data_IF_684479243204
#
_entry.id   IF_684479243204
#
_cell.length_a   1.000
_cell.length_b   1.000
_cell.length_c   1.000
_cell.angle_alpha   90.00
_cell.angle_beta   90.00
_cell.angle_gamma   90.00
#
_symmetry.space_group_name_H-M   'P 1'
#
loop_
_entity.id
_entity.type
_entity.pdbx_description
1 polymer ?
#
# COMPACT_ATOMS: atom_id res chain seq x y z
N UNK A 1 -81.58 8.78 29.24
CA UNK A 1 -81.83 10.54 28.85
C UNK A 1 -80.62 10.80 28.71
N UNK A 2 -79.75 11.27 27.62
CA UNK A 2 -78.82 12.24 27.18
C UNK A 2 -78.16 13.06 28.30
N UNK A 3 -76.57 13.36 28.19
CA UNK A 3 -75.65 14.52 27.79
C UNK A 3 -74.54 14.37 28.52
N UNK A 4 -73.59 15.23 27.79
CA UNK A 4 -72.12 15.18 28.13
C UNK A 4 -71.04 14.84 27.85
N UNK A 5 -69.89 15.32 27.34
CA UNK A 5 -68.73 16.70 27.25
C UNK A 5 -68.56 16.73 25.97
N UNK A 6 -67.96 18.23 25.56
CA UNK A 6 -66.99 18.56 24.62
C UNK A 6 -66.82 20.06 25.73
N UNK A 7 -65.57 20.66 25.91
CA UNK A 7 -65.34 22.38 25.99
C UNK A 7 -63.64 22.00 26.13
N UNK A 8 -63.12 22.87 25.61
CA UNK A 8 -62.18 22.71 25.37
C UNK A 8 -61.07 24.25 25.57
N UNK A 9 -60.20 24.15 25.88
CA UNK A 9 -58.55 25.71 25.75
C UNK A 9 -59.25 26.79 27.10
N UNK A 10 -58.23 26.93 28.11
CA UNK A 10 -57.85 28.21 28.07
C UNK A 10 -56.83 27.79 29.58
N UNK A 11 -55.53 28.18 29.16
CA UNK A 11 -54.11 28.69 29.70
C UNK A 11 -52.97 28.09 29.24
N UNK A 12 -51.68 28.83 28.30
CA UNK A 12 -51.08 30.18 29.14
C UNK A 12 -50.17 30.79 28.18
N UNK A 13 -50.53 31.39 27.67
CA UNK A 13 -49.61 32.26 27.00
C UNK A 13 -48.76 33.23 27.91
N UNK A 14 -47.07 32.89 28.45
CA UNK A 14 -46.73 33.95 28.92
C UNK A 14 -45.06 33.13 29.18
N UNK A 15 -44.34 33.35 28.20
CA UNK A 15 -42.78 32.95 28.92
C UNK A 15 -41.97 33.05 27.21
N UNK A 16 -42.54 34.85 26.76
CA UNK A 16 -41.45 35.04 25.70
C UNK A 16 -40.26 35.56 26.52
N UNK A 17 -38.62 35.10 26.39
CA UNK A 17 -37.54 35.94 26.81
C UNK A 17 -37.12 34.95 28.43
N UNK A 18 -36.28 34.14 27.99
CA UNK A 18 -35.35 33.22 28.44
C UNK A 18 -34.01 33.48 27.35
N UNK A 19 -33.16 33.91 27.61
CA UNK A 19 -31.53 34.37 26.95
C UNK A 19 -31.48 32.86 26.47
N UNK A 20 -31.18 32.60 25.31
CA UNK A 20 -30.38 31.57 24.98
C UNK A 20 -28.99 32.34 24.78
N UNK A 21 -28.22 32.31 25.81
CA UNK A 21 -26.47 31.95 26.40
C UNK A 21 -26.11 30.61 25.74
N UNK A 22 -25.50 30.99 24.42
CA UNK A 22 -24.44 30.23 23.53
C UNK A 22 -23.58 29.88 24.93
N UNK A 23 -23.81 28.67 25.35
CA UNK A 23 -22.85 27.99 26.13
C UNK A 23 -21.92 27.73 24.80
N UNK A 24 -20.25 28.27 25.17
CA UNK A 24 -19.48 27.56 23.85
C UNK A 24 -19.45 26.35 24.22
N UNK A 25 -19.15 25.94 23.48
CA UNK A 25 -18.81 24.45 23.33
C UNK A 25 -17.75 24.09 23.99
N UNK A 26 -17.77 23.28 25.14
CA UNK A 26 -16.96 23.29 25.86
C UNK A 26 -15.21 22.71 25.01
N UNK A 27 -14.59 23.20 25.26
CA UNK A 27 -13.23 22.53 24.58
C UNK A 27 -13.35 21.35 25.20
N UNK A 28 -13.34 20.24 24.50
CA UNK A 28 -12.88 19.15 25.09
C UNK A 28 -11.60 18.83 25.49
N UNK A 29 -10.98 19.14 26.35
CA UNK A 29 -9.45 19.42 26.89
C UNK A 29 -9.39 17.55 26.87
N UNK A 30 -8.45 17.52 25.75
CA UNK A 30 -8.02 15.82 26.62
C UNK A 30 -7.17 15.64 27.18
N UNK A 31 -7.42 14.45 27.88
CA UNK A 31 -6.59 14.16 29.43
C UNK A 31 -5.25 13.59 29.14
N UNK A 32 -4.28 13.97 29.40
CA UNK A 32 -3.07 13.42 29.56
C UNK A 32 -2.69 12.26 30.79
N UNK A 33 -2.39 10.91 29.76
CA UNK A 33 -2.57 9.91 30.76
C UNK A 33 -1.03 9.43 31.30
N UNK A 34 -0.10 10.30 30.53
CA UNK A 34 1.32 9.75 30.43
C UNK A 34 1.90 11.15 30.39
N UNK A 35 3.11 10.86 30.71
CA UNK A 35 4.12 12.32 30.30
C UNK A 35 5.46 11.52 30.30
N UNK A 36 6.82 11.81 28.82
CA UNK A 36 7.96 11.18 29.10
C UNK A 36 8.56 12.43 28.75
N UNK A 37 9.51 13.08 29.94
CA UNK A 37 10.15 13.95 29.30
C UNK A 37 9.03 15.23 28.64
N UNK A 38 9.51 16.12 27.16
CA UNK A 38 8.84 16.65 26.80
C UNK A 38 7.61 16.33 25.91
N UNK A 39 7.03 14.94 25.99
CA UNK A 39 6.29 13.46 25.01
C UNK A 39 5.16 13.44 26.23
N UNK A 40 3.92 13.93 25.78
CA UNK A 40 2.55 13.30 26.52
C UNK A 40 1.83 11.98 25.74
N UNK A 41 1.14 11.37 26.18
CA UNK A 41 0.43 10.58 26.05
C UNK A 41 -1.17 11.25 26.45
N UNK A 42 -1.96 10.87 25.00
CA UNK A 42 -3.11 11.44 25.40
C UNK A 42 -4.47 10.22 25.53
N UNK A 43 -5.55 10.40 26.28
CA UNK A 43 -6.59 9.22 26.35
C UNK A 43 -6.77 9.06 24.96
N UNK A 44 -7.35 10.05 24.39
CA UNK A 44 -7.94 10.20 22.84
C UNK A 44 -6.80 8.97 21.86
N UNK A 45 -5.69 9.01 21.90
CA UNK A 45 -4.42 8.48 21.06
C UNK A 45 -4.51 6.90 21.82
N UNK A 46 -4.74 6.41 23.20
CA UNK A 46 -4.92 5.20 23.31
C UNK A 46 -6.38 4.65 22.82
N UNK A 47 -7.22 5.33 23.01
CA UNK A 47 -8.38 4.86 22.80
C UNK A 47 -8.32 4.80 21.05
N UNK A 48 -8.12 5.69 20.63
CA UNK A 48 -7.99 5.23 18.78
C UNK A 48 -7.12 4.43 18.61
N UNK A 49 -5.82 3.98 19.24
CA UNK A 49 -5.36 2.77 18.95
C UNK A 49 -6.21 1.24 19.39
N UNK A 50 -6.65 2.19 20.37
CA UNK A 50 -7.80 0.04 21.02
C UNK A 50 -8.75 -0.22 20.17
N UNK A 51 -8.80 0.92 18.99
CA UNK A 51 -10.15 1.17 18.53
C UNK A 51 -9.98 0.35 17.18
N UNK A 52 -8.35 1.00 16.79
CA UNK A 52 -8.04 0.43 15.47
C UNK A 52 -7.61 -1.14 15.47
N UNK A 53 -7.22 -1.47 16.62
CA UNK A 53 -6.77 -2.67 16.28
C UNK A 53 -8.29 -3.90 16.91
N UNK A 54 -9.63 -3.30 17.53
CA UNK A 54 -10.72 -4.25 17.45
C UNK A 54 -11.51 -4.05 16.35
N UNK A 55 -11.49 -3.12 14.92
CA UNK A 55 -11.86 -3.42 13.82
C UNK A 55 -10.87 -3.53 12.97
N UNK A 56 -9.71 -4.03 13.33
CA UNK A 56 -8.65 -4.67 12.12
C UNK A 56 -9.47 -6.67 12.43
N UNK A 57 -10.09 -6.88 13.24
CA UNK A 57 -10.11 -8.28 13.30
C UNK A 57 -9.25 -9.29 13.90
N UNK A 58 -7.86 -8.77 14.31
CA UNK A 58 -7.14 -9.59 14.19
C UNK A 58 -6.95 -10.56 15.87
N UNK A 59 -6.93 -11.85 15.68
CA UNK A 59 -6.55 -12.79 16.83
C UNK A 59 -5.34 -12.72 17.16
N UNK A 60 -5.64 -12.45 18.86
CA UNK A 60 -4.55 -12.36 19.62
C UNK A 60 -4.23 -10.24 19.61
N UNK A 61 -5.25 -9.35 19.87
CA UNK A 61 -5.16 -8.02 19.90
C UNK A 61 -4.62 -7.95 21.03
N UNK A 62 -3.64 -6.85 21.59
CA UNK A 62 -2.96 -6.35 22.36
C UNK A 62 -3.96 -5.82 23.34
N UNK A 63 -3.94 -6.10 24.73
CA UNK A 63 -4.45 -5.41 25.59
C UNK A 63 -4.61 -3.63 25.79
N UNK A 64 -5.23 -3.23 26.19
CA UNK A 64 -5.50 -1.69 26.49
C UNK A 64 -3.77 -1.52 27.52
N UNK A 65 -3.52 -2.54 28.48
CA UNK A 65 -2.40 -2.14 29.08
C UNK A 65 -0.86 -2.27 28.42
N UNK A 66 -1.11 -3.17 27.02
CA UNK A 66 0.17 -3.84 25.87
C UNK A 66 0.22 -2.64 24.93
N UNK A 67 -1.02 -1.42 24.68
CA UNK A 67 -1.07 -0.96 23.54
C UNK A 67 -0.69 0.46 24.37
N UNK A 68 -0.98 0.51 25.55
CA UNK A 68 -0.72 2.15 26.38
C UNK A 68 1.32 1.88 26.60
N UNK A 69 1.76 1.14 27.00
CA UNK A 69 3.02 0.26 27.16
C UNK A 69 3.70 1.12 26.01
N UNK A 70 3.20 -0.08 24.34
CA UNK A 70 3.73 0.37 23.54
C UNK A 70 3.88 2.14 23.23
N UNK A 71 2.97 2.83 23.57
CA UNK A 71 2.86 4.12 23.77
C UNK A 71 4.40 4.65 24.63
N UNK A 72 4.01 4.68 25.83
CA UNK A 72 4.91 4.87 26.72
C UNK A 72 6.62 4.65 26.25
N UNK A 73 7.01 3.40 25.45
CA UNK A 73 8.07 2.91 25.21
C UNK A 73 8.27 3.89 23.84
N UNK A 74 7.14 3.82 22.80
CA UNK A 74 7.52 4.91 21.33
C UNK A 74 8.06 6.31 22.28
N UNK A 75 7.22 6.92 23.36
CA UNK A 75 7.68 8.87 23.57
C UNK A 75 8.85 8.56 24.40
N UNK A 76 9.18 7.23 25.06
CA UNK A 76 10.60 7.29 25.89
C UNK A 76 12.05 6.89 24.60
N UNK A 77 11.48 6.40 23.37
CA UNK A 77 12.54 6.63 21.80
C UNK A 77 12.54 7.85 21.65
N UNK A 78 11.39 8.69 21.60
CA UNK A 78 11.97 10.12 21.27
C UNK A 78 12.86 11.24 22.38
N UNK A 79 12.44 10.65 23.31
CA UNK A 79 13.42 11.74 24.46
C UNK A 79 14.27 11.30 24.63
N UNK A 80 15.13 9.99 24.60
CA UNK A 80 16.47 9.16 24.24
C UNK A 80 17.19 9.85 23.24
N UNK A 81 16.02 10.24 21.84
CA UNK A 81 16.40 10.30 20.53
C UNK A 81 17.12 11.67 20.95
N UNK A 82 16.62 12.88 21.11
CA UNK A 82 16.81 14.25 21.77
C UNK A 82 17.89 14.07 22.43
N UNK A 83 18.24 13.24 23.47
CA UNK A 83 19.47 13.31 24.12
C UNK A 83 20.39 12.75 23.42
N UNK A 84 20.27 11.66 22.78
CA UNK A 84 21.47 10.80 21.64
C UNK A 84 21.69 11.51 20.75
N UNK A 85 21.16 12.67 20.43
CA UNK A 85 21.05 13.51 19.01
C UNK A 85 21.00 12.88 17.79
N UNK A 86 20.00 11.97 18.12
CA UNK A 86 19.27 10.78 17.13
C UNK A 86 18.53 11.73 15.97
N UNK A 87 18.89 12.38 14.96
CA UNK A 87 17.64 12.97 14.20
C UNK A 87 17.26 12.71 12.58
N UNK A 88 16.30 12.76 11.67
CA UNK A 88 15.88 12.37 10.92
C UNK A 88 16.21 13.55 9.87
N UNK A 89 16.27 13.47 9.00
CA UNK A 89 16.12 14.86 7.84
C UNK A 89 15.66 14.62 7.44
N UNK A 90 15.18 16.27 7.30
CA UNK A 90 13.43 16.46 6.66
C UNK A 90 13.06 16.56 5.50
N UNK A 91 14.16 16.14 4.56
CA UNK A 91 13.80 15.56 3.17
C UNK A 91 13.31 14.08 3.11
N UNK A 92 13.17 13.11 4.27
CA UNK A 92 13.27 12.01 4.20
C UNK A 92 11.34 12.31 5.04
N UNK A 93 11.48 13.46 5.99
CA UNK A 93 9.99 13.33 6.31
C UNK A 93 8.97 13.75 5.22
N UNK A 94 9.10 14.66 4.45
CA UNK A 94 8.52 14.81 3.61
C UNK A 94 8.55 14.25 2.60
N UNK A 95 9.11 13.47 2.04
CA UNK A 95 9.20 12.18 1.03
C UNK A 95 7.79 11.39 1.58
N UNK A 96 7.81 10.84 2.68
CA UNK A 96 7.15 10.84 3.25
C UNK A 96 5.57 10.79 3.46
N UNK A 97 5.77 12.00 3.63
CA UNK A 97 4.52 12.73 3.60
C UNK A 97 3.85 13.01 2.47
N UNK A 98 4.91 13.23 1.41
CA UNK A 98 3.58 13.14 0.34
C UNK A 98 3.71 11.64 -0.30
N UNK A 99 3.95 10.64 0.17
CA UNK A 99 3.60 9.49 -0.20
C UNK A 99 2.20 9.26 0.58
N UNK A 100 1.99 9.22 1.96
CA UNK A 100 1.07 9.33 2.68
C UNK A 100 -0.49 9.84 1.96
N UNK A 101 -0.34 11.39 1.81
CA UNK A 101 -1.19 12.27 0.86
C UNK A 101 -1.47 11.55 -0.39
N UNK A 102 -0.52 11.30 -1.15
CA UNK A 102 -0.82 10.29 -2.45
C UNK A 102 -1.85 9.27 -2.63
N UNK A 103 -1.47 8.20 -0.92
CA UNK A 103 -2.59 6.74 -0.62
C UNK A 103 -3.82 7.42 -0.42
N UNK A 104 -3.86 8.67 0.36
CA UNK A 104 -5.18 9.17 0.86
C UNK A 104 -6.20 9.51 -0.08
N UNK A 105 -5.39 9.92 -1.52
CA UNK A 105 -6.01 10.82 -2.13
C UNK A 105 -6.33 9.48 -3.38
N UNK A 106 -5.83 8.71 -3.20
CA UNK A 106 -6.44 7.31 -3.83
C UNK A 106 -7.20 6.27 -3.15
N UNK A 107 -7.28 6.40 -1.97
CA UNK A 107 -8.03 5.91 -1.24
C UNK A 107 -10.04 6.64 -1.07
N UNK A 108 -9.21 8.10 -1.34
CA UNK A 108 -10.96 9.20 -1.08
C UNK A 108 -11.14 9.38 -2.32
N UNK A 109 -10.64 9.23 -2.91
CA UNK A 109 -10.73 10.02 -4.61
C UNK A 109 -10.38 11.26 -4.81
N UNK A 110 -10.58 12.14 -3.79
CA UNK A 110 -9.96 13.81 -3.85
C UNK A 110 -9.39 14.15 -2.82
N UNK A 111 -8.75 15.26 -2.65
CA UNK A 111 -8.45 15.92 -1.64
C UNK A 111 -9.65 16.71 -1.29
N UNK A 112 -11.13 16.77 -1.90
CA UNK A 112 -11.95 17.36 -1.41
C UNK A 112 -12.75 16.03 -0.33
N UNK A 113 -12.82 15.24 -0.73
CA UNK A 113 -13.30 14.09 0.24
C UNK A 113 -12.22 13.92 1.36
N UNK A 114 -11.33 14.05 1.36
CA UNK A 114 -10.09 14.00 2.17
C UNK A 114 -10.49 15.18 3.48
N UNK A 115 -11.14 16.49 3.28
CA UNK A 115 -11.59 17.72 3.65
C UNK A 115 -12.74 16.91 4.61
N UNK A 116 -13.26 16.96 3.81
CA UNK A 116 -15.09 16.39 4.35
C UNK A 116 -14.99 14.76 5.65
N UNK A 117 -13.95 14.13 5.28
CA UNK A 117 -13.60 12.76 5.84
C UNK A 117 -12.96 13.27 6.98
N UNK A 118 -12.04 14.06 7.47
CA UNK A 118 -11.27 14.50 8.48
C UNK A 118 -11.72 15.73 9.14
N UNK A 119 -12.40 16.35 8.39
CA UNK A 119 -13.01 18.03 9.03
C UNK A 119 -12.08 19.16 9.31
N UNK A 120 -11.14 19.27 8.67
CA UNK A 120 -9.77 19.77 8.02
C UNK A 120 -9.20 20.17 7.48
N UNK A 121 -8.50 21.50 6.94
CA UNK A 121 -7.89 21.89 5.52
C UNK A 121 -6.73 21.19 5.22
N UNK A 122 -6.67 20.90 3.83
CA UNK A 122 -5.45 19.70 3.39
C UNK A 122 -4.02 20.08 4.09
N UNK A 123 -3.43 21.68 4.26
CA UNK A 123 -2.61 22.62 5.06
C UNK A 123 -2.60 21.70 6.06
N UNK A 124 -3.59 21.79 7.63
CA UNK A 124 -3.76 21.31 9.00
C UNK A 124 -2.79 20.21 8.92
N UNK A 125 -4.27 19.54 8.22
CA UNK A 125 -3.92 17.50 7.80
C UNK A 125 -2.33 17.19 7.79
N UNK A 126 -1.60 18.25 6.57
CA UNK A 126 -0.33 17.96 6.55
C UNK A 126 0.63 18.38 7.45
N UNK A 127 0.32 19.37 8.26
CA UNK A 127 1.05 19.54 9.59
C UNK A 127 0.88 18.86 10.53
N UNK A 128 0.01 18.52 10.68
CA UNK A 128 -0.05 17.15 12.18
C UNK A 128 0.31 15.90 11.27
N UNK A 129 0.47 15.31 10.14
CA UNK A 129 0.93 14.51 9.61
C UNK A 129 2.62 14.03 9.64
N UNK A 130 2.65 15.51 9.30
CA UNK A 130 3.95 15.57 9.46
C UNK A 130 5.05 15.65 10.62
N UNK A 131 4.43 15.74 11.89
CA UNK A 131 4.77 16.07 13.11
C UNK A 131 4.53 14.38 13.32
N UNK A 132 3.68 13.75 13.30
CA UNK A 132 3.17 12.27 13.86
C UNK A 132 4.43 11.37 12.93
N UNK A 133 4.86 11.34 11.31
CA UNK A 133 5.50 10.87 10.51
C UNK A 133 7.15 11.23 10.83
N UNK A 134 7.66 12.65 11.45
CA UNK A 134 8.99 12.81 12.00
C UNK A 134 8.94 11.90 13.16
N UNK A 135 8.12 11.82 14.04
CA UNK A 135 8.22 11.26 15.38
C UNK A 135 8.28 9.35 14.98
N UNK A 136 7.63 9.33 14.05
CA UNK A 136 7.61 7.78 13.95
C UNK A 136 8.80 7.69 12.91
N UNK A 137 9.57 8.33 12.51
CA UNK A 137 11.14 7.89 11.62
C UNK A 137 11.89 7.64 12.85
N UNK A 138 11.92 8.75 13.74
CA UNK A 138 13.02 9.01 14.75
C UNK A 138 12.79 8.04 15.77
N UNK A 139 11.82 7.42 16.04
CA UNK A 139 11.31 6.15 16.80
C UNK A 139 12.15 5.16 16.10
N UNK A 140 11.51 5.00 14.83
CA UNK A 140 12.53 3.74 13.68
C UNK A 140 13.64 3.75 13.86
N UNK A 141 14.37 5.07 14.02
CA UNK A 141 15.22 5.40 13.90
C UNK A 141 16.23 4.27 15.16
N UNK A 142 15.88 5.24 16.03
CA UNK A 142 16.58 4.78 17.27
C UNK A 142 16.26 3.20 17.99
N UNK A 143 15.30 2.57 17.04
CA UNK A 143 14.66 1.01 17.20
C UNK A 143 16.34 0.66 16.11
N UNK A 144 16.87 0.88 15.47
CA UNK A 144 17.58 0.37 14.49
C UNK A 144 18.73 0.59 14.91
N UNK A 145 19.09 1.65 15.95
CA UNK A 145 19.98 2.17 16.45
C UNK A 145 20.37 0.97 17.53
N UNK A 146 19.05 0.55 18.38
CA UNK A 146 19.21 -0.41 19.47
C UNK A 146 19.40 -1.70 18.80
N UNK A 147 19.43 -2.32 17.67
CA UNK A 147 19.11 -3.62 17.10
C UNK A 147 19.62 -3.96 16.16
N UNK A 148 20.77 -2.80 15.84
CA UNK A 148 21.51 -3.06 14.23
C UNK A 148 22.63 -4.20 14.73
N UNK A 149 23.59 -4.61 15.47
CA UNK A 149 24.35 -5.38 16.54
C UNK A 149 23.77 -6.52 16.52
N UNK A 150 22.19 -6.73 16.62
CA UNK A 150 21.47 -8.19 17.27
C UNK A 150 21.31 -8.97 16.08
N UNK A 151 22.51 -9.29 16.34
CA UNK A 151 22.43 -11.24 15.70
C UNK A 151 21.90 -12.63 15.98
N UNK A 152 21.58 -13.09 15.23
CA UNK A 152 21.68 -14.78 15.63
C UNK A 152 22.29 -15.60 15.13
N UNK A 153 22.52 -16.91 16.20
CA UNK A 153 22.98 -17.51 15.34
C UNK A 153 22.27 -19.08 15.71
N UNK A 154 22.62 -20.45 14.52
CA UNK A 154 22.11 -21.23 14.83
C UNK A 154 22.24 -22.18 16.11
N UNK A 155 23.31 -22.20 17.07
CA UNK A 155 22.68 -22.51 18.05
C UNK A 155 21.79 -22.08 19.28
N UNK A 156 21.45 -20.34 18.93
CA UNK A 156 20.29 -19.64 19.41
C UNK A 156 19.20 -20.07 19.11
N UNK A 157 18.78 -19.89 17.47
CA UNK A 157 18.10 -20.21 16.69
C UNK A 157 16.87 -21.90 17.40
N UNK A 158 17.81 -22.53 17.21
CA UNK A 158 18.03 -24.22 18.04
C UNK A 158 17.64 -24.04 19.61
N UNK A 159 18.14 -23.30 20.31
CA UNK A 159 17.46 -23.22 21.72
C UNK A 159 16.18 -22.19 21.63
N UNK A 160 15.63 -21.23 20.93
CA UNK A 160 14.58 -20.66 20.77
C UNK A 160 13.49 -21.64 20.85
N UNK A 161 13.79 -22.16 19.23
CA UNK A 161 12.62 -23.74 19.22
C UNK A 161 12.29 -24.60 20.06
N UNK A 162 13.57 -25.17 20.83
CA UNK A 162 13.03 -26.09 21.85
C UNK A 162 12.58 -25.60 23.18
N UNK A 163 12.42 -23.99 23.32
CA UNK A 163 11.85 -22.98 24.15
C UNK A 163 10.23 -23.43 23.92
N UNK A 164 9.76 -23.33 22.34
CA UNK A 164 8.81 -23.27 22.05
C UNK A 164 7.74 -24.70 22.38
N UNK A 165 6.56 -24.42 23.44
CA UNK A 165 5.64 -26.10 23.88
C UNK A 165 5.12 -26.40 22.87
N UNK A 166 5.16 -27.79 23.02
CA UNK A 166 5.03 -29.16 22.00
C UNK A 166 3.73 -28.26 21.35
N UNK A 167 2.75 -27.92 21.81
CA UNK A 167 1.02 -28.08 21.55
C UNK A 167 1.25 -26.18 20.95
N UNK A 168 2.24 -25.81 20.96
CA UNK A 168 2.39 -24.41 20.40
C UNK A 168 3.34 -24.36 19.38
N UNK A 169 4.27 -25.80 18.93
CA UNK A 169 4.51 -25.49 17.40
C UNK A 169 3.75 -25.55 16.41
N UNK A 170 4.12 -23.88 15.16
CA UNK A 170 3.05 -24.02 14.51
C UNK A 170 2.71 -24.99 13.44
N UNK A 171 1.62 -24.68 13.13
CA UNK A 171 1.59 -25.68 11.95
C UNK A 171 1.24 -25.16 10.49
N UNK A 172 2.45 -25.87 9.81
CA UNK A 172 2.78 -25.36 8.54
C UNK A 172 1.87 -26.08 7.86
N UNK A 173 0.94 -25.38 6.67
CA UNK A 173 0.39 -25.70 5.95
C UNK A 173 1.00 -26.27 4.72
N UNK A 174 0.59 -27.11 3.84
CA UNK A 174 1.04 -27.69 2.50
C UNK A 174 1.60 -25.75 1.91
N UNK A 175 2.59 -26.45 1.40
CA UNK A 175 3.49 -25.52 0.23
C UNK A 175 3.79 -26.01 -0.67
N UNK A 176 3.45 -24.37 -1.67
CA UNK A 176 3.77 -25.09 -3.44
C UNK A 176 4.61 -23.68 -3.85
N UNK A 177 5.62 -24.12 -5.08
CA UNK A 177 6.04 -23.49 -5.69
C UNK A 177 5.37 -23.42 -7.48
N UNK A 178 5.26 -22.45 -7.77
CA UNK A 178 4.81 -22.13 -8.52
C UNK A 178 5.19 -21.06 -9.75
N UNK A 179 5.97 -21.62 -11.02
CA UNK A 179 6.26 -20.53 -12.13
C UNK A 179 5.35 -20.02 -12.97
N UNK A 180 5.17 -18.89 -13.55
CA UNK A 180 4.30 -18.56 -14.83
C UNK A 180 5.13 -17.80 -16.08
N UNK A 181 5.06 -18.01 -16.92
CA UNK A 181 4.96 -17.06 -18.10
C UNK A 181 4.09 -16.41 -18.83
N UNK A 182 4.18 -14.74 -18.87
CA UNK A 182 3.23 -13.97 -19.39
C UNK A 182 3.22 -13.43 -20.58
N UNK A 183 2.15 -13.58 -20.97
CA UNK A 183 1.97 -12.01 -22.53
C UNK A 183 1.35 -11.23 -22.12
N UNK A 184 1.07 -10.32 -22.55
CA UNK A 184 0.36 -9.25 -22.18
C UNK A 184 -0.73 -9.60 -24.03
N UNK A 185 -1.91 -9.19 -23.33
CA UNK A 185 -3.03 -9.18 -24.65
C UNK A 185 -2.69 -8.08 -25.62
N UNK A 186 -2.81 -8.06 -26.54
CA UNK A 186 -2.72 -7.34 -27.43
C UNK A 186 -3.56 -6.27 -28.19
N UNK A 187 -3.47 -5.33 -28.46
CA UNK A 187 -4.42 -4.34 -28.84
C UNK A 187 -4.85 -4.53 -30.49
N UNK A 188 -6.26 -4.99 -31.13
CA UNK A 188 -6.30 -5.58 -32.08
C UNK A 188 -5.74 -4.60 -33.55
N UNK A 189 -5.57 -4.61 -34.58
CA UNK A 189 -5.35 -3.52 -35.43
C UNK A 189 -6.51 -2.93 -35.94
N UNK A 190 -8.19 -3.28 -35.74
CA UNK A 190 -9.29 -2.74 -35.96
C UNK A 190 -9.61 -1.74 -34.25
N UNK A 191 -9.14 -2.12 -33.17
CA UNK A 191 -9.19 -1.32 -31.90
C UNK A 191 -8.41 0.31 -32.06
N UNK A 192 -7.11 -0.18 -33.01
CA UNK A 192 -5.66 0.66 -32.93
C UNK A 192 -6.15 1.39 -33.61
N UNK A 193 -6.94 1.16 -34.64
CA UNK A 193 -7.34 1.97 -35.88
C UNK A 193 -8.29 3.28 -35.58
N UNK A 194 -9.17 2.42 -34.61
CA UNK A 194 -10.62 3.32 -33.94
C UNK A 194 -10.08 4.67 -32.74
N UNK A 195 -8.81 3.85 -31.84
CA UNK A 195 -8.54 4.98 -31.40
C UNK A 195 -7.77 5.91 -32.29
N UNK A 196 -6.74 5.46 -32.75
CA UNK A 196 -6.06 6.65 -33.90
C UNK A 196 -6.85 7.46 -34.42
N UNK A 197 -8.02 7.09 -35.23
CA UNK A 197 -9.31 7.79 -35.93
C UNK A 197 -9.87 8.91 -34.87
N UNK A 198 -10.46 8.51 -33.62
CA UNK A 198 -10.70 9.20 -32.42
C UNK A 198 -9.70 10.04 -32.19
N UNK A 199 -9.05 9.91 -31.70
CA UNK A 199 -7.78 11.55 -31.37
C UNK A 199 -7.37 12.17 -32.98
N UNK A 200 -7.79 11.51 -33.85
CA UNK A 200 -6.80 12.07 -35.09
C UNK A 200 -8.17 13.23 -35.28
N UNK A 201 -9.79 12.92 -34.72
CA UNK A 201 -10.44 13.96 -34.95
C UNK A 201 -10.88 15.05 -33.49
N UNK A 202 -9.99 14.52 -32.74
CA UNK A 202 -9.71 15.93 -31.89
C UNK A 202 -8.92 16.70 -31.82
N UNK A 203 -7.79 15.85 -32.79
CA UNK A 203 -6.90 17.01 -32.98
C UNK A 203 -7.02 17.98 -34.01
N UNK A 204 -8.12 17.75 -35.46
CA UNK A 204 -8.77 18.69 -36.12
C UNK A 204 -9.26 19.14 -35.13
N UNK A 205 -10.64 18.64 -34.76
CA UNK A 205 -11.36 19.87 -33.67
C UNK A 205 -10.39 20.76 -32.88
N UNK A 206 -9.33 20.74 -32.35
CA UNK A 206 -8.65 21.56 -31.68
C UNK A 206 -8.03 22.36 -32.76
N UNK A 207 -7.70 21.73 -34.01
CA UNK A 207 -7.09 23.04 -34.87
C UNK A 207 -7.96 23.91 -35.31
N UNK A 208 -9.36 23.28 -35.12
CA UNK A 208 -10.33 24.65 -35.32
C UNK A 208 -11.01 25.23 -34.46
N UNK A 209 -10.21 25.16 -33.66
CA UNK A 209 -10.42 26.75 -32.50
C UNK A 209 -10.89 25.58 -31.26
N UNK A 210 -11.72 24.42 -31.14
CA UNK A 210 -12.23 23.98 -30.06
C UNK A 210 -10.85 23.71 -28.90
N UNK A 211 -11.47 23.94 -27.96
CA UNK A 211 -11.02 23.64 -26.22
C UNK A 211 -10.06 22.08 -26.06
N UNK A 212 -8.63 21.98 -25.99
CA UNK A 212 -8.21 21.35 -26.23
C UNK A 212 -8.58 20.77 -24.50
N UNK A 213 -8.65 21.70 -23.73
CA UNK A 213 -8.75 21.23 -22.17
C UNK A 213 -10.27 21.03 -21.71
N UNK A 214 -11.16 21.47 -22.51
CA UNK A 214 -12.52 21.21 -22.45
C UNK A 214 -12.52 19.28 -22.82
N UNK A 215 -11.90 19.04 -24.38
CA UNK A 215 -11.99 17.65 -24.83
C UNK A 215 -11.17 16.95 -23.88
N UNK A 216 -10.26 17.41 -23.07
CA UNK A 216 -9.57 16.52 -22.30
C UNK A 216 -10.37 16.12 -20.63
N UNK A 217 -10.87 16.87 -20.90
CA UNK A 217 -12.34 16.58 -19.67
C UNK A 217 -12.83 15.86 -19.76
N UNK A 218 -13.56 15.67 -21.31
CA UNK A 218 -15.21 15.43 -21.40
C UNK A 218 -14.09 13.59 -22.03
N UNK A 219 -13.07 13.32 -22.68
CA UNK A 219 -12.86 12.38 -23.60
C UNK A 219 -11.47 11.44 -22.56
N UNK A 220 -10.73 12.10 -21.80
CA UNK A 220 -9.58 11.96 -21.35
C UNK A 220 -9.57 10.40 -20.99
N UNK A 221 -8.89 9.38 -20.82
CA UNK A 221 -9.31 8.45 -19.67
C UNK A 221 -8.23 8.10 -18.72
N UNK A 222 -7.35 9.05 -18.84
CA UNK A 222 -6.51 9.49 -17.76
C UNK A 222 -7.49 10.37 -16.45
N UNK A 223 -7.67 9.73 -15.73
CA UNK A 223 -8.21 10.29 -14.64
C UNK A 223 -7.25 11.38 -13.87
N UNK A 224 -6.18 11.34 -13.57
CA UNK A 224 -5.64 12.48 -13.18
C UNK A 224 -5.25 13.75 -13.84
N UNK A 225 -4.63 13.57 -15.04
CA UNK A 225 -4.94 14.76 -15.70
C UNK A 225 -6.15 15.29 -16.60
N UNK A 226 -6.65 14.28 -16.86
CA UNK A 226 -8.48 14.58 -17.54
C UNK A 226 -9.14 15.33 -17.16
N UNK A 227 -9.58 15.65 -15.58
CA UNK A 227 -10.09 16.74 -15.08
C UNK A 227 -9.28 17.94 -15.00
N UNK A 228 -8.25 18.07 -14.93
CA UNK A 228 -7.22 19.04 -15.21
C UNK A 228 -7.11 19.67 -16.42
N UNK A 229 -7.95 19.33 -17.67
CA UNK A 229 -7.96 19.71 -18.97
C UNK A 229 -6.37 18.99 -19.26
N UNK A 230 -6.05 17.81 -19.07
CA UNK A 230 -5.15 17.22 -19.89
C UNK A 230 -3.59 17.50 -19.13
N UNK A 231 -3.79 18.17 -18.18
CA UNK A 231 -2.78 19.20 -17.68
C UNK A 231 -2.06 18.16 -16.82
N UNK A 232 -0.27 17.70 -17.06
CA UNK A 232 0.40 17.04 -16.71
C UNK A 232 1.33 18.07 -16.12
N UNK A 233 1.44 18.88 -15.83
CA UNK A 233 2.49 20.00 -14.69
C UNK A 233 3.93 19.72 -15.35
N UNK A 234 4.72 20.70 -15.38
CA UNK A 234 6.19 20.12 -15.68
C UNK A 234 6.55 18.82 -15.58
N UNK A 235 7.05 18.16 -16.37
CA UNK A 235 8.12 17.02 -16.15
C UNK A 235 9.15 17.17 -16.62
N UNK A 236 10.30 16.94 -16.07
CA UNK A 236 12.08 16.42 -16.23
C UNK A 236 11.54 15.74 -17.35
N UNK A 237 13.07 15.91 -17.88
CA UNK A 237 13.60 15.10 -18.94
C UNK A 237 13.94 13.18 -18.19
N UNK A 238 13.63 12.21 -18.97
CA UNK A 238 13.35 11.09 -18.40
C UNK A 238 11.96 10.63 -17.44
N UNK A 239 11.36 11.84 -17.08
CA UNK A 239 10.27 11.46 -15.94
C UNK A 239 8.96 11.00 -16.53
N UNK A 240 8.76 10.90 -17.92
CA UNK A 240 7.91 10.78 -19.14
C UNK A 240 8.48 9.32 -19.89
N UNK A 241 7.56 8.31 -20.27
CA UNK A 241 7.51 6.96 -20.87
C UNK A 241 7.94 7.58 -22.66
N UNK A 242 9.13 6.93 -22.76
CA UNK A 242 9.88 7.44 -23.91
C UNK A 242 9.16 7.89 -24.85
N UNK A 243 8.12 7.54 -25.60
CA UNK A 243 7.71 7.48 -26.97
C UNK A 243 6.37 9.22 -26.77
N UNK A 244 5.84 9.58 -25.13
CA UNK A 244 5.53 10.64 -24.95
C UNK A 244 6.66 11.69 -25.13
N UNK A 245 7.78 11.24 -24.12
CA UNK A 245 8.54 12.78 -24.27
C UNK A 245 9.33 12.92 -25.25
N UNK A 246 9.37 12.11 -26.35
CA UNK A 246 10.25 12.26 -27.75
C UNK A 246 9.38 12.81 -28.03
N UNK A 247 8.07 12.46 -28.82
CA UNK A 247 7.03 13.41 -29.19
C UNK A 247 7.08 14.85 -28.87
N UNK A 248 6.47 14.96 -27.48
CA UNK A 248 6.16 16.09 -26.88
C UNK A 248 7.58 17.14 -27.03
N UNK A 249 8.91 16.66 -27.22
CA UNK A 249 9.92 17.66 -27.58
C UNK A 249 10.30 17.56 -28.81
N UNK A 250 9.66 17.45 -29.48
CA UNK A 250 9.67 17.68 -31.37
C UNK A 250 8.45 18.71 -31.76
N UNK A 251 7.73 18.78 -30.47
CA UNK A 251 6.43 19.90 -30.81
C UNK A 251 6.92 21.72 -30.38
N UNK A 252 6.53 22.54 -30.97
CA UNK A 252 7.12 23.89 -30.80
C UNK A 252 5.59 24.30 -29.83
N UNK A 253 6.17 25.40 -28.89
CA UNK A 253 5.16 25.62 -27.65
C UNK A 253 3.57 26.07 -28.67
N UNK A 254 2.47 25.62 -27.80
CA UNK A 254 0.90 25.53 -28.46
C UNK A 254 0.66 24.47 -29.72
N UNK A 255 1.65 23.35 -29.85
CA UNK A 255 1.81 22.66 -30.86
C UNK A 255 1.13 21.39 -30.81
N UNK A 256 0.08 20.85 -31.51
CA UNK A 256 0.08 18.94 -30.84
C UNK A 256 0.62 18.65 -32.01
N UNK A 257 0.76 17.18 -31.15
CA UNK A 257 1.53 16.11 -31.59
C UNK A 257 0.57 15.30 -32.83
N UNK A 258 1.22 14.21 -33.10
CA UNK A 258 0.49 13.15 -34.16
C UNK A 258 0.14 12.69 -32.87
N UNK A 259 -1.00 11.52 -33.33
CA UNK A 259 -1.62 10.04 -32.33
C UNK A 259 0.33 9.08 -31.62
N UNK A 260 0.36 9.71 -30.57
CA UNK A 260 1.23 8.65 -30.02
C UNK A 260 0.65 7.41 -29.41
N UNK A 261 1.57 6.37 -29.52
CA UNK A 261 1.22 5.08 -28.97
C UNK A 261 1.78 4.58 -27.63
N UNK A 262 1.58 4.00 -26.37
CA UNK A 262 2.76 4.02 -25.55
C UNK A 262 2.16 2.68 -24.88
N UNK A 263 2.61 2.29 -23.98
CA UNK A 263 2.28 1.18 -22.55
C UNK A 263 0.80 1.21 -22.34
N UNK A 264 0.68 2.76 -22.02
CA UNK A 264 -0.71 2.91 -21.32
C UNK A 264 -1.97 3.38 -22.25
N UNK A 265 -1.87 3.22 -23.96
CA UNK A 265 -2.54 3.83 -24.58
C UNK A 265 -2.70 4.43 -25.85
N UNK A 266 -3.28 5.28 -26.50
CA UNK A 266 -3.19 6.49 -27.13
C UNK A 266 -3.01 7.77 -26.66
N UNK A 267 -2.57 8.68 -27.31
CA UNK A 267 -1.91 9.84 -27.13
C UNK A 267 -2.21 10.89 -27.66
N UNK A 268 -3.03 12.03 -27.57
CA UNK A 268 -2.73 13.36 -27.96
C UNK A 268 -2.00 14.47 -27.40
N UNK A 269 -0.79 14.86 -27.81
CA UNK A 269 -0.12 15.91 -26.53
C UNK A 269 0.11 17.18 -27.69
N UNK A 270 -0.51 18.48 -26.51
CA UNK A 270 -0.09 19.71 -26.85
C UNK A 270 0.77 20.30 -26.11
N UNK A 271 2.03 20.44 -26.05
CA UNK A 271 3.33 21.47 -25.65
C UNK A 271 3.06 22.26 -25.15
N UNK A 272 2.87 22.99 -24.40
CA UNK A 272 2.56 24.43 -23.34
C UNK A 272 3.61 25.37 -24.01
N UNK A 273 5.24 24.53 -23.03
CA UNK A 273 6.24 25.50 -23.10
C UNK A 273 7.24 24.31 -22.75
N UNK A 274 8.42 24.55 -22.71
CA UNK A 274 10.19 24.21 -22.39
C UNK A 274 10.93 25.17 -21.68
N UNK A 275 10.93 24.76 -20.70
CA UNK A 275 12.31 25.60 -19.27
C UNK A 275 13.48 24.98 -19.28
N UNK A 276 14.55 24.82 -19.60
CA UNK A 276 16.02 24.50 -19.42
C UNK A 276 15.47 22.52 -20.01
N UNK A 277 15.33 22.00 -18.65
CA UNK A 277 15.49 20.79 -18.72
C UNK A 277 14.04 20.33 -18.34
N UNK A 278 13.30 21.03 -18.45
CA UNK A 278 11.20 21.05 -18.04
C UNK A 278 10.69 20.99 -19.13
N UNK A 279 9.39 20.36 -19.50
CA UNK A 279 8.26 21.07 -20.07
C UNK A 279 7.47 20.55 -19.39
N UNK A 280 6.45 21.67 -20.31
CA UNK A 280 5.16 21.68 -19.81
C UNK A 280 3.95 21.07 -20.74
N UNK A 281 3.25 20.06 -20.67
CA UNK A 281 2.55 19.38 -21.34
C UNK A 281 0.77 18.58 -20.90
N UNK A 282 0.31 18.74 -22.11
CA UNK A 282 -1.15 18.26 -21.69
C UNK A 282 -1.40 17.28 -22.67
N UNK A 283 -2.65 16.29 -22.37
CA UNK A 283 -2.41 15.44 -23.29
C UNK A 283 -3.92 14.69 -23.17
N UNK A 284 -4.40 14.00 -23.86
CA UNK A 284 -5.69 13.37 -24.14
C UNK A 284 -5.27 11.68 -24.64
N UNK A 285 -5.92 10.68 -23.54
CA UNK A 285 -5.47 9.58 -23.54
C UNK A 285 -6.41 9.07 -23.68
N UNK A 286 -6.69 8.19 -24.47
CA UNK A 286 -7.80 7.37 -25.17
C UNK A 286 -6.79 5.09 -24.99
N UNK A 287 -7.74 4.67 -24.42
CA UNK A 287 -7.39 3.28 -23.93
C UNK A 287 -7.73 2.35 -24.63
N UNK A 288 -7.50 1.16 -24.74
CA UNK A 288 -7.91 0.08 -25.63
C UNK A 288 -8.81 -0.72 -24.41
N UNK A 289 -9.78 -0.85 -24.78
CA UNK A 289 -10.95 -1.48 -24.07
C UNK A 289 -10.07 -3.33 -23.71
N UNK A 290 -10.03 -3.30 -22.82
CA UNK A 290 -9.34 -4.65 -22.26
C UNK A 290 -10.27 -6.17 -22.35
N UNK A 291 -11.61 -5.14 -22.53
CA UNK A 291 -12.05 -6.82 -22.83
C UNK A 291 -12.27 -7.12 -24.74
N UNK A 292 -11.97 -6.31 -25.34
CA UNK A 292 -11.61 -6.65 -26.49
C UNK A 292 -10.39 -6.72 -27.44
N UNK A 293 -9.65 -7.00 -26.48
CA UNK A 293 -8.08 -7.25 -26.78
C UNK A 293 -8.05 -8.46 -27.10
N UNK A 294 -7.09 -8.91 -28.06
CA UNK A 294 -6.51 -9.59 -28.81
C UNK A 294 -5.60 -10.61 -27.83
N UNK A 295 -6.71 -11.87 -27.45
CA UNK A 295 -5.71 -12.96 -26.22
C UNK A 295 -5.37 -13.73 -27.40
N UNK A 296 -5.64 -14.35 -28.83
CA UNK A 296 -5.45 -15.48 -29.82
C UNK A 296 -3.90 -15.28 -29.95
N UNK A 297 -2.73 -14.35 -30.44
CA UNK A 297 -1.66 -14.39 -30.61
C UNK A 297 -0.65 -14.82 -29.28
N UNK A 298 -1.02 -14.23 -28.45
CA UNK A 298 -0.40 -14.27 -26.72
C UNK A 298 -0.70 -16.22 -26.63
N UNK A 299 -1.81 -16.47 -26.67
CA UNK A 299 -2.02 -17.85 -26.55
C UNK A 299 -1.62 -18.57 -27.45
N UNK A 300 -1.29 -18.82 -28.48
CA UNK A 300 -0.63 -19.39 -29.87
C UNK A 300 0.93 -19.35 -29.30
N UNK A 301 0.99 -18.22 -28.62
CA UNK A 301 2.79 -17.62 -28.76
C UNK A 301 2.81 -18.76 -27.48
N UNK A 302 2.57 -18.77 -26.60
CA UNK A 302 2.19 -19.20 -25.31
C UNK A 302 2.17 -20.65 -24.89
N UNK A 303 1.53 -21.05 -26.44
CA UNK A 303 0.87 -22.69 -26.64
C UNK A 303 2.33 -23.71 -27.46
N UNK A 304 2.66 -22.27 -28.23
CA UNK A 304 4.08 -22.90 -28.88
C UNK A 304 5.55 -22.86 -27.58
N UNK A 305 5.93 -21.80 -26.55
CA UNK A 305 6.53 -21.98 -25.66
C UNK A 305 6.18 -23.46 -25.28
N UNK A 306 5.11 -24.02 -24.05
CA UNK A 306 4.60 -24.70 -23.99
C UNK A 306 5.14 -25.89 -24.31
N UNK A 307 4.97 -25.84 -25.34
CA UNK A 307 5.59 -27.35 -26.12
C UNK A 307 7.01 -27.55 -26.03
N UNK A 308 7.67 -26.33 -26.77
CA UNK A 308 9.00 -26.33 -26.50
C UNK A 308 9.70 -26.79 -24.84
N UNK A 309 9.15 -26.53 -23.85
CA UNK A 309 8.77 -27.00 -22.37
C UNK A 309 9.03 -28.48 -22.59
N UNK A 310 7.51 -28.68 -22.39
CA UNK A 310 6.88 -30.28 -22.88
C UNK A 310 7.83 -31.36 -23.17
N UNK A 311 8.66 -31.21 -24.50
CA UNK A 311 9.38 -31.47 -25.51
C UNK A 311 11.14 -31.56 -24.71
N UNK A 312 11.14 -30.53 -23.06
CA UNK A 312 12.43 -30.52 -23.19
C UNK A 312 13.70 -29.79 -23.73
N UNK A 313 13.32 -29.12 -25.04
CA UNK A 313 14.10 -27.93 -25.65
C UNK A 313 14.68 -27.16 -24.95
N UNK A 314 14.07 -26.51 -23.93
CA UNK A 314 14.18 -25.18 -23.10
C UNK A 314 13.43 -25.57 -22.02
N UNK A 315 13.93 -25.26 -20.81
CA UNK A 315 13.96 -25.42 -19.55
C UNK A 315 12.83 -24.48 -19.32
N UNK A 316 12.06 -24.44 -17.93
CA UNK A 316 11.24 -23.62 -18.06
C UNK A 316 11.84 -22.43 -17.70
N UNK A 317 12.51 -22.36 -16.58
CA UNK A 317 13.37 -20.76 -15.80
C UNK A 317 14.04 -20.06 -17.36
N UNK A 318 14.71 -20.81 -18.51
CA UNK A 318 15.11 -19.94 -19.49
C UNK A 318 13.78 -19.53 -19.80
N UNK A 319 13.20 -20.20 -20.06
CA UNK A 319 11.53 -19.74 -20.94
C UNK A 319 10.78 -18.52 -20.41
N UNK A 320 11.13 -18.36 -19.44
CA UNK A 320 10.71 -17.29 -18.41
C UNK A 320 11.53 -16.68 -18.63
N UNK A 321 12.68 -16.54 -18.41
CA UNK A 321 13.84 -15.48 -18.88
C UNK A 321 14.23 -14.73 -20.36
N UNK A 322 13.42 -15.55 -20.82
CA UNK A 322 13.63 -14.83 -22.56
C UNK A 322 12.43 -14.59 -22.61
N UNK A 323 11.24 -15.21 -22.56
CA UNK A 323 10.06 -14.99 -23.32
C UNK A 323 8.78 -14.52 -22.31
N UNK A 324 9.15 -14.24 -20.94
CA UNK A 324 8.19 -13.79 -20.60
C UNK A 324 8.16 -12.07 -20.57
N UNK A 325 6.79 -11.73 -20.62
CA UNK A 325 6.48 -10.16 -20.35
C UNK A 325 6.57 -9.09 -18.91
N UNK A 326 6.27 -10.66 -18.00
CA UNK A 326 6.10 -10.04 -16.84
C UNK A 326 7.59 -9.89 -16.39
N UNK A 327 8.17 -8.34 -15.83
CA UNK A 327 9.06 -7.86 -15.36
C UNK A 327 9.34 -8.10 -14.22
N UNK A 328 8.73 -9.11 -12.87
CA UNK A 328 8.68 -8.86 -11.55
C UNK A 328 9.38 -10.46 -11.71
N UNK A 329 8.94 -11.66 -12.46
CA UNK A 329 8.93 -12.74 -11.94
C UNK A 329 10.05 -13.28 -12.83
N UNK A 330 10.13 -12.72 -14.69
CA UNK A 330 11.20 -13.15 -15.64
C UNK A 330 12.33 -13.34 -15.46
N UNK A 331 13.34 -12.49 -13.87
CA UNK A 331 14.61 -12.50 -13.70
C UNK A 331 15.02 -13.62 -12.99
N UNK A 332 13.79 -14.47 -12.01
CA UNK A 332 13.27 -15.24 -11.22
C UNK A 332 13.12 -16.19 -12.21
N UNK A 333 13.32 -16.45 -13.28
CA UNK A 333 13.07 -17.14 -14.31
C UNK A 333 11.34 -18.12 -13.66
N UNK A 334 10.38 -17.14 -13.62
CA UNK A 334 9.14 -16.99 -13.71
C UNK A 334 8.90 -17.49 -12.57
N UNK A 335 9.47 -17.63 -11.28
CA UNK A 335 8.98 -17.88 -10.08
C UNK A 335 7.90 -16.94 -9.25
N UNK A 336 6.83 -17.42 -9.05
CA UNK A 336 6.03 -16.86 -8.38
C UNK A 336 6.41 -16.74 -6.57
N UNK A 337 6.19 -15.25 -6.06
CA UNK A 337 6.67 -15.14 -4.97
C UNK A 337 5.61 -14.67 -4.14
N UNK A 338 5.64 -15.42 -2.96
CA UNK A 338 4.24 -14.95 -1.93
C UNK A 338 3.97 -13.53 -1.62
N UNK A 339 3.41 -12.72 -1.58
CA UNK A 339 3.60 -11.25 -1.44
C UNK A 339 3.77 -10.99 -0.04
N UNK A 340 3.35 -11.27 0.76
CA UNK A 340 3.94 -11.10 2.50
C UNK A 340 5.04 -11.70 2.85
N UNK A 341 5.72 -12.35 2.19
CA UNK A 341 6.74 -13.22 2.91
C UNK A 341 7.56 -13.20 2.00
N UNK A 342 7.63 -12.77 0.46
CA UNK A 342 8.39 -13.08 -0.85
C UNK A 342 9.36 -14.11 -1.06
N UNK A 343 9.35 -15.15 -0.49
CA UNK A 343 9.10 -16.84 -0.45
C UNK A 343 8.58 -16.83 -2.01
N UNK A 344 9.51 -18.38 -2.55
CA UNK A 344 8.74 -18.40 -3.38
C UNK A 344 8.38 -19.58 -3.17
N UNK A 345 8.14 -19.91 -1.75
CA UNK A 345 7.34 -20.89 -1.22
C UNK A 345 6.06 -20.54 -0.99
N UNK A 346 4.72 -21.08 -1.45
CA UNK A 346 3.21 -20.56 -0.99
C UNK A 346 2.30 -20.91 0.09
N UNK A 347 2.04 -20.95 0.57
CA UNK A 347 0.99 -21.89 1.45
C UNK A 347 -0.39 -21.70 0.18
N UNK A 348 -0.46 -23.70 0.45
CA UNK A 348 -1.46 -23.88 -0.66
C UNK A 348 -2.91 -23.56 0.45
N UNK A 349 -3.82 -22.52 0.63
CA UNK A 349 -4.15 -22.23 1.06
C UNK A 349 -5.36 -20.94 1.19
N UNK A 350 -6.46 -20.38 1.68
CA UNK A 350 -7.42 -19.47 1.53
C UNK A 350 -6.48 -18.32 1.57
N UNK A 351 -5.37 -18.47 1.62
CA UNK A 351 -4.33 -16.77 1.19
C UNK A 351 -4.33 -16.77 0.08
N UNK A 352 -4.04 -17.86 -0.39
CA UNK A 352 -3.84 -17.86 -2.61
C UNK A 352 -4.87 -17.07 -3.11
N UNK A 353 -4.57 -16.23 -4.46
CA UNK A 353 -5.38 -15.91 -5.60
C UNK A 353 -6.43 -17.42 -5.98
N UNK A 354 -7.65 -16.99 -5.81
CA UNK A 354 -8.51 -18.29 -5.86
C UNK A 354 -8.61 -18.93 -7.24
N UNK A 355 -8.10 -17.99 -8.08
CA UNK A 355 -8.31 -18.47 -9.65
C UNK A 355 -7.17 -19.32 -9.39
N UNK A 356 -5.73 -19.33 -8.89
CA UNK A 356 -4.54 -20.07 -8.39
C UNK A 356 -4.49 -21.38 -8.11
N UNK A 357 -5.78 -20.89 -6.99
CA UNK A 357 -5.39 -22.29 -6.17
C UNK A 357 -6.07 -23.08 -6.50
N UNK A 358 -7.67 -22.86 -7.37
CA UNK A 358 -7.93 -24.27 -7.86
C UNK A 358 -7.15 -24.55 -9.12
N UNK A 359 -6.61 -24.06 -9.40
CA UNK A 359 -5.63 -24.55 -10.71
C UNK A 359 -4.64 -25.50 -10.28
N UNK A 360 -3.92 -24.72 -9.11
CA UNK A 360 -2.64 -25.98 -8.54
C UNK A 360 -3.42 -26.72 -8.07
N UNK A 361 -4.46 -26.64 -7.03
CA UNK A 361 -4.98 -28.11 -6.74
C UNK A 361 -5.45 -29.57 -7.77
N UNK A 362 -5.88 -28.61 -8.80
CA UNK A 362 -5.86 -29.99 -10.02
C UNK A 362 -4.87 -30.65 -10.36
N UNK A 363 -3.86 -29.75 -10.47
CA UNK A 363 -2.74 -29.85 -11.39
C UNK A 363 -1.83 -30.81 -10.78
N UNK A 364 -0.71 -31.83 -11.62
CA UNK A 364 0.18 -32.67 -11.28
C UNK A 364 2.05 -31.68 -11.13
N UNK A 365 2.26 -31.99 -10.09
CA UNK A 365 3.83 -31.02 -9.44
C UNK A 365 4.38 -31.91 -11.01
N UNK A 366 5.25 -30.71 -11.74
CA UNK A 366 6.14 -31.56 -12.61
C UNK A 366 5.29 -31.10 -14.01
N UNK A 367 4.18 -30.68 -14.35
CA UNK A 367 3.34 -30.34 -15.39
C UNK A 367 3.44 -28.61 -15.42
N UNK A 368 2.81 -28.02 -16.81
CA UNK A 368 2.57 -26.94 -16.98
C UNK A 368 1.45 -26.98 -17.59
N UNK A 369 0.59 -26.01 -17.08
CA UNK A 369 -0.99 -25.90 -17.59
C UNK A 369 -0.84 -25.40 -19.24
N UNK A 370 -2.47 -25.40 -20.17
CA UNK A 370 -2.76 -24.51 -21.29
C UNK A 370 -2.49 -23.51 -20.96
N UNK A 371 -2.27 -22.17 -21.94
CA UNK A 371 -2.07 -20.88 -21.80
C UNK A 371 -3.88 -20.38 -21.32
N UNK A 372 -3.84 -19.85 -20.38
CA UNK A 372 -5.12 -19.56 -19.67
C UNK A 372 -5.44 -17.92 -19.50
N UNK A 373 -6.48 -17.66 -19.84
CA UNK A 373 -6.64 -15.64 -18.93
C UNK A 373 -5.68 -15.45 -18.11
N UNK A 374 -5.44 -13.89 -17.75
CA UNK A 374 -4.93 -13.54 -16.67
C UNK A 374 -5.02 -12.20 -16.65
N UNK A 375 -5.11 -11.61 -15.36
CA UNK A 375 -5.05 -9.93 -15.35
C UNK A 375 -3.67 -10.13 -13.74
N UNK A 376 -2.88 -9.28 -15.01
CA UNK A 376 -1.49 -8.81 -14.18
C UNK A 376 -1.70 -7.78 -12.75
N UNK A 377 -1.16 -7.61 -11.97
CA UNK A 377 -1.29 -6.53 -10.82
C UNK A 377 -1.92 -5.25 -11.35
N UNK A 378 -1.19 -4.69 -11.98
CA UNK A 378 -1.51 -3.64 -12.67
C UNK A 378 -2.18 -3.44 -13.16
N UNK A 379 -3.50 -4.39 -13.31
CA UNK A 379 -4.61 -4.76 -14.52
C UNK A 379 -5.00 -4.91 -15.62
N UNK A 380 -3.61 -5.29 -16.14
CA UNK A 380 -3.53 -5.19 -17.79
C UNK A 380 -4.22 -6.63 -18.34
N UNK A 381 -5.06 -7.04 -19.03
CA UNK A 381 -4.75 -7.99 -19.53
C UNK A 381 -3.85 -8.89 -20.02
N UNK A 382 -3.55 -10.53 -19.68
CA UNK A 382 -2.69 -10.88 -20.34
C UNK A 382 -3.21 -12.65 -20.72
N UNK A 383 -2.48 -13.07 -20.77
CA UNK A 383 -2.49 -14.58 -21.13
C UNK A 383 -1.42 -15.33 -20.31
N UNK A 384 -1.15 -16.36 -18.89
CA UNK A 384 -0.46 -16.91 -18.63
C UNK A 384 -0.45 -17.92 -18.92
N UNK A 385 0.76 -19.31 -18.73
CA UNK A 385 1.22 -20.73 -18.60
C UNK A 385 1.58 -20.89 -17.34
N UNK A 386 1.23 -21.64 -16.47
CA UNK A 386 1.77 -22.30 -15.29
C UNK A 386 2.28 -23.68 -14.98
N UNK A 387 3.36 -23.05 -14.18
CA UNK A 387 4.19 -24.63 -14.27
C UNK A 387 4.16 -24.55 -12.62
N UNK A 388 3.53 -26.24 -12.40
CA UNK A 388 3.43 -26.84 -11.04
C UNK A 388 4.90 -27.66 -10.39
N UNK A 389 5.80 -26.12 -9.83
CA UNK A 389 7.31 -26.56 -9.85
C UNK A 389 7.55 -27.91 -8.72
N UNK A 390 7.07 -27.74 -7.53
CA UNK A 390 6.92 -28.46 -6.05
C UNK A 390 5.84 -28.21 -5.35
N UNK A 391 5.94 -29.45 -5.03
CA UNK A 391 4.56 -29.42 -3.54
C UNK A 391 5.51 -29.91 -2.44
N UNK A 392 5.36 -29.07 -1.38
CA UNK A 392 5.94 -29.73 0.40
C UNK A 392 4.31 -29.93 1.06
N UNK A 393 4.48 -31.08 1.31
CA UNK A 393 3.56 -31.75 2.47
C UNK A 393 3.87 -30.45 3.40
N UNK A 394 2.24 -30.50 4.45
CA UNK A 394 1.81 -29.96 5.38
C UNK A 394 2.98 -30.88 6.59
N UNK A 395 3.31 -29.90 7.64
CA UNK A 395 4.08 -30.43 8.72
C UNK A 395 4.24 -29.44 9.84
N UNK A 396 4.34 -29.71 10.58
CA UNK A 396 4.73 -29.02 12.07
C UNK A 396 5.83 -28.65 11.86
N UNK A 397 5.95 -26.86 12.30
CA UNK A 397 7.03 -26.35 12.05
C UNK A 397 8.68 -27.26 12.59
N UNK A 398 9.84 -27.16 11.97
CA UNK A 398 11.10 -28.26 12.21
C UNK A 398 12.46 -27.02 11.63
N UNK A 399 13.09 -27.77 12.60
CA UNK A 399 14.33 -27.08 12.24
C UNK A 399 15.01 -27.52 10.56
N UNK A 400 14.81 -28.73 10.10
CA UNK A 400 15.37 -29.22 9.00
C UNK A 400 14.74 -28.38 7.68
N UNK A 401 13.08 -28.13 7.75
CA UNK A 401 12.41 -27.54 6.70
C UNK A 401 12.16 -25.99 7.06
N UNK A 402 12.08 -24.99 8.29
CA UNK A 402 11.97 -24.18 8.35
C UNK A 402 12.92 -23.51 9.12
N UNK A 403 14.42 -23.64 9.01
CA UNK A 403 15.67 -23.46 9.28
C UNK A 403 15.11 -21.38 9.15
N UNK A 404 15.27 -21.07 8.29
CA UNK A 404 15.26 -19.47 7.72
C UNK A 404 14.11 -18.86 9.22
N UNK A 405 12.84 -19.35 8.52
CA UNK A 405 11.35 -18.82 9.61
C UNK A 405 11.69 -18.68 10.67
N UNK A 406 12.30 -20.04 10.98
CA UNK A 406 12.89 -20.41 12.81
C UNK A 406 14.16 -19.09 13.23
N UNK A 407 14.74 -18.72 12.05
CA UNK A 407 15.79 -17.81 12.62
C UNK A 407 15.58 -16.32 12.48
N UNK A 408 14.21 -15.84 11.97
CA UNK A 408 13.86 -15.18 11.33
C UNK A 408 13.13 -14.75 12.75
N UNK A 409 12.78 -15.59 13.47
CA UNK A 409 11.71 -15.30 14.54
C UNK A 409 12.02 -15.49 16.01
N UNK A 410 13.17 -15.69 15.88
CA UNK A 410 14.64 -15.79 17.17
C UNK A 410 15.21 -14.65 16.96
N UNK A 411 15.61 -14.18 15.70
CA UNK A 411 16.15 -12.93 15.54
C UNK A 411 15.30 -11.65 15.97
N UNK A 412 13.72 -11.85 15.71
CA UNK A 412 12.67 -10.72 15.69
C UNK A 412 12.64 -10.86 17.17
N UNK A 413 12.74 -11.95 17.72
CA UNK A 413 12.42 -12.10 19.90
C UNK A 413 13.41 -11.74 20.54
N UNK A 414 14.75 -11.70 19.60
CA UNK A 414 16.18 -11.05 20.60
C UNK A 414 16.11 -9.24 20.09
N UNK A 415 15.61 -9.04 18.87
CA UNK A 415 15.62 -7.99 18.96
C UNK A 415 14.73 -7.37 20.15
N UNK A 416 13.14 -7.98 20.28
CA UNK A 416 12.68 -7.58 20.57
C UNK A 416 13.12 -7.16 22.56
N UNK A 417 13.71 -8.74 22.80
CA UNK A 417 14.71 -8.36 24.32
C UNK A 417 15.58 -7.07 24.04
N UNK A 418 16.38 -6.87 23.21
CA UNK A 418 17.42 -6.06 23.11
C UNK A 418 16.56 -4.18 23.50
N UNK A 419 15.79 -4.20 23.18
CA UNK A 419 14.64 -3.12 23.32
C UNK A 419 14.28 -3.21 24.55
N UNK A 420 13.93 -4.53 24.87
CA UNK A 420 13.16 -4.58 26.60
C UNK A 420 14.66 -4.19 27.72
N UNK A 421 15.82 -4.19 27.31
CA UNK A 421 17.12 -3.79 28.09
C UNK A 421 17.18 -2.62 27.85
N UNK A 422 17.23 -2.06 26.40
CA UNK A 422 17.51 -0.77 26.58
C UNK A 422 16.65 0.04 27.39
N UNK A 423 15.66 -0.48 27.33
CA UNK A 423 14.29 -0.02 28.31
C UNK A 423 14.01 0.29 29.84
N UNK A 424 14.91 -0.68 30.22
CA UNK A 424 15.06 -1.10 31.63
C UNK A 424 16.16 -0.10 31.81
N UNK A 425 17.60 0.32 31.19
CA UNK A 425 18.28 1.23 31.64
C UNK A 425 18.16 2.55 31.43
N UNK A 426 17.37 2.54 30.20
CA UNK A 426 16.86 4.36 29.63
C UNK A 426 16.12 5.17 30.29
N UNK A 427 15.03 4.26 31.17
CA UNK A 427 13.86 4.95 32.05
C UNK A 427 14.77 5.28 33.22
N UNK A 428 15.71 5.31 33.92
CA UNK A 428 16.86 6.27 34.48
C UNK A 428 17.08 7.26 33.85
N UNK A 429 17.52 7.62 32.34
CA UNK A 429 17.68 8.82 31.60
C UNK A 429 16.33 9.99 31.72
N UNK A 430 15.33 9.29 32.02
CA UNK A 430 14.01 10.50 31.48
C UNK A 430 13.41 10.42 32.58
N UNK A 431 12.57 11.32 32.94
CA UNK A 431 11.39 11.71 33.55
C UNK A 431 9.87 11.16 33.24
N UNK A 432 9.82 10.14 34.08
CA UNK A 432 8.06 9.31 33.56
C UNK A 432 7.18 9.75 34.66
N UNK A 433 6.23 10.38 34.09
CA UNK A 433 4.53 10.14 34.87
C UNK A 433 3.67 9.61 34.24
N UNK A 434 2.86 8.55 35.06
CA UNK A 434 1.92 8.14 34.78
C UNK A 434 0.73 8.06 35.73
N UNK A 435 -0.84 8.93 35.46
CA UNK A 435 -1.73 8.81 36.70
C UNK A 435 -2.10 7.57 36.71
N UNK A 436 -2.39 7.74 38.05
CA UNK A 436 -2.99 6.67 38.85
C UNK A 436 -3.83 5.54 37.93
N UNK A 437 -4.46 5.56 37.20
CA UNK A 437 -5.76 4.84 36.83
C UNK A 437 -4.85 3.83 35.83
N UNK A 438 -3.59 4.04 35.04
CA UNK A 438 -2.90 3.12 34.77
C UNK A 438 -1.71 2.24 35.20
N UNK A 439 -1.21 2.84 36.98
CA UNK A 439 -0.20 1.93 37.61
C UNK A 439 -0.66 0.87 37.69
N UNK A 440 -2.01 0.08 37.62
CA UNK A 440 -2.18 -1.15 37.28
C UNK A 440 -1.08 -1.96 36.29
N UNK A 441 -1.38 -1.03 34.97
CA UNK A 441 -0.67 -1.60 33.50
C UNK A 441 0.65 -1.75 34.37
N UNK A 442 1.23 -1.64 35.20
CA UNK A 442 2.59 -2.06 35.50
C UNK A 442 4.33 -2.27 34.52
N UNK A 443 3.58 -0.70 33.47
CA UNK A 443 4.92 -0.78 32.82
C UNK A 443 6.16 -0.22 33.45
N UNK A 444 6.58 0.11 34.55
CA UNK A 444 8.04 0.08 35.00
C UNK A 444 8.63 -0.81 35.81
N UNK A 445 7.84 -1.51 35.53
CA UNK A 445 8.25 -3.04 36.02
C UNK A 445 8.89 -4.00 35.42
N UNK A 446 10.53 -4.22 35.19
CA UNK A 446 11.08 -4.81 34.42
C UNK A 446 10.38 -6.33 34.84
N UNK A 447 10.42 -7.39 34.14
CA UNK A 447 10.27 -8.43 34.29
C UNK A 447 11.73 -9.27 34.49
N UNK A 448 12.65 -8.86 36.04
CA UNK A 448 13.35 -9.34 36.02
C UNK A 448 12.67 -10.57 36.98
N UNK A 449 11.96 -11.43 36.76
CA UNK A 449 11.61 -12.68 37.52
C UNK A 449 11.74 -13.87 36.48
#
# INVERSE_FOLDING_TARGET
MKFSKFFISLFTICLLFCQALQAQTPVVIDKIIAKVDNHFILKSELESQVQQYKQSGQAGAPSTCQIFESLVVGKMMLAKSEIDSITVEDKRVESELTSRMEQMEQQFGSQKNIIEAYGKSISSLKDELRSAIKEQLTTRKMQEKITSDVKITPKEVRRFFEAIPKDSIPYMPSEVEIGHIVRLAKTTKAQKEELYKRLYDYKKRAENGESFEEMAKLYSEDLGSGKRGGDLGFAKRGQMVAPFEAAALKLKPNQLSDVVESEFGFHLIKLLEVRGQEYHALHILLRPDYQRLDVVEPTKYLDSIRVLIQRDSIKFERAAKEFSEDKATQDAGGMITDPQTRSIKMALDGTMESGLYFTIDSMTVGTITPPMPYRTEDGRSAVRILYYKAKHAPHYANLEDDFQRMSNYALNRKRNTAIEKWFATAKNDVFIYIVDEYKECNIMKTNDQ
#
